data_IF_738158519242
#
_entry.id   IF_738158519242
#
_cell.length_a   1.000
_cell.length_b   1.000
_cell.length_c   1.000
_cell.angle_alpha   90.00
_cell.angle_beta   90.00
_cell.angle_gamma   90.00
#
_symmetry.space_group_name_H-M   'P 1'
#
loop_
_entity.id
_entity.type
_entity.pdbx_description
1 polymer ?
#
# COMPACT_ATOMS: atom_id res chain seq x y z
N UNK A 1 -1.89 15.47 12.92
CA UNK A 1 -1.98 14.29 14.34
C UNK A 1 -1.63 13.00 13.66
N UNK A 2 -1.05 12.42 14.38
CA UNK A 2 -0.50 10.93 13.51
C UNK A 2 -1.84 10.13 14.22
N UNK A 3 -2.58 8.99 14.03
CA UNK A 3 -3.70 7.99 14.21
C UNK A 3 -2.36 6.89 14.28
N UNK A 4 -2.23 6.51 15.56
CA UNK A 4 -0.92 5.67 15.86
C UNK A 4 -1.69 4.09 15.49
N UNK A 5 -2.89 3.65 16.32
CA UNK A 5 -3.71 2.48 16.15
C UNK A 5 -4.08 2.35 14.93
N UNK A 6 -4.22 3.56 13.94
CA UNK A 6 -4.49 2.68 12.61
C UNK A 6 -3.56 2.48 11.98
N UNK A 7 -2.28 2.94 11.90
CA UNK A 7 -0.62 2.86 11.68
C UNK A 7 -0.48 1.58 12.07
N UNK A 8 -0.73 1.09 12.75
CA UNK A 8 -0.18 -0.27 13.26
C UNK A 8 -0.98 -1.15 12.78
N UNK A 9 -2.41 -1.18 12.52
CA UNK A 9 -3.69 -2.00 11.92
C UNK A 9 -3.20 -2.17 10.34
N UNK A 10 -2.91 -1.16 9.61
CA UNK A 10 -2.26 -1.19 8.29
C UNK A 10 -1.08 -2.03 7.78
N UNK A 11 -0.39 -1.76 8.89
CA UNK A 11 1.11 -2.18 9.01
C UNK A 11 1.04 -3.82 8.93
N UNK A 12 0.19 -4.51 9.91
CA UNK A 12 -0.10 -5.65 10.21
C UNK A 12 -0.59 -6.23 9.31
N UNK A 13 -2.25 -5.40 8.47
CA UNK A 13 -2.41 -5.94 7.28
C UNK A 13 -1.76 -6.14 6.10
N UNK A 14 -0.67 -5.33 5.68
CA UNK A 14 0.94 -5.35 5.19
C UNK A 14 1.32 -6.31 4.41
N UNK A 15 1.75 -6.72 6.00
CA UNK A 15 2.62 -7.57 6.65
C UNK A 15 2.54 -9.03 6.64
N UNK A 16 1.12 -9.11 6.36
CA UNK A 16 0.09 -10.13 6.41
C UNK A 16 -0.02 -10.87 4.98
N UNK A 17 0.01 -9.94 4.01
CA UNK A 17 -0.02 -9.75 2.77
C UNK A 17 1.36 -10.34 2.15
N UNK A 18 2.18 -9.93 2.35
CA UNK A 18 3.80 -10.14 2.18
C UNK A 18 4.69 -9.60 2.96
N UNK A 19 5.39 -10.57 3.80
CA UNK A 19 6.01 -10.30 4.45
C UNK A 19 7.99 -9.96 3.91
N UNK A 20 7.69 -8.16 4.16
CA UNK A 20 8.93 -7.94 3.32
C UNK A 20 10.45 -8.22 3.99
N UNK A 21 11.32 -8.01 3.25
CA UNK A 21 12.80 -8.25 3.67
C UNK A 21 13.37 -7.41 4.32
N UNK A 22 12.55 -5.76 3.99
CA UNK A 22 13.41 -4.68 4.60
C UNK A 22 12.08 -4.08 5.53
N UNK A 23 12.14 -3.91 6.99
CA UNK A 23 11.16 -2.92 7.51
C UNK A 23 10.79 -1.38 7.24
N UNK A 24 9.88 -1.49 7.46
CA UNK A 24 9.10 0.13 7.25
C UNK A 24 8.74 0.65 8.15
N UNK A 25 8.26 2.17 7.92
CA UNK A 25 7.74 2.96 9.09
C UNK A 25 6.25 3.69 8.04
N UNK A 26 4.94 3.36 8.95
CA UNK A 26 4.01 3.68 8.27
C UNK A 26 3.55 5.07 9.35
N UNK A 27 2.81 5.26 8.61
CA UNK A 27 2.43 6.98 9.26
C UNK A 27 1.11 7.05 8.59
N UNK A 28 0.47 7.10 9.75
CA UNK A 28 -1.48 7.65 9.29
C UNK A 28 -1.68 8.86 9.68
N UNK A 29 -1.58 10.04 8.97
CA UNK A 29 -2.03 11.13 8.89
C UNK A 29 -3.07 12.21 9.33
N UNK A 30 -3.82 12.39 10.06
CA UNK A 30 -5.50 12.38 10.55
C UNK A 30 -5.61 13.99 9.55
N UNK A 31 -5.44 13.71 8.63
CA UNK A 31 -5.32 15.52 7.58
C UNK A 31 -5.68 15.29 5.70
N UNK A 32 -6.60 16.15 5.89
CA UNK A 32 -6.08 16.04 3.77
C UNK A 32 -5.28 16.72 3.28
N UNK A 33 -5.37 16.01 2.25
CA UNK A 33 -3.69 15.69 1.64
C UNK A 33 -3.97 16.64 0.87
N UNK A 34 -3.04 17.64 0.24
CA UNK A 34 -2.72 18.47 -1.18
C UNK A 34 -2.85 17.88 -2.62
N UNK A 35 -2.41 16.81 -2.73
CA UNK A 35 -2.82 16.40 -3.77
C UNK A 35 -2.66 15.23 -4.07
N UNK A 36 -1.75 14.46 -2.73
CA UNK A 36 -1.51 12.61 -2.83
C UNK A 36 -2.35 12.17 -1.78
N UNK A 37 -3.31 11.08 -2.17
CA UNK A 37 -3.59 10.38 -0.53
C UNK A 37 -2.98 9.81 0.48
N UNK A 38 -1.50 9.12 -0.51
CA UNK A 38 0.15 8.44 -0.10
C UNK A 38 0.62 8.73 -0.39
N UNK A 39 2.37 8.49 0.23
CA UNK A 39 3.66 8.48 -0.14
C UNK A 39 4.25 7.97 0.46
N UNK A 40 5.09 7.35 -0.71
CA UNK A 40 6.50 6.38 -0.11
C UNK A 40 7.94 7.07 0.18
N UNK A 41 8.57 7.15 1.30
CA UNK A 41 9.72 8.26 1.04
C UNK A 41 10.87 7.30 1.45
N UNK A 42 11.83 6.65 -0.19
CA UNK A 42 12.23 5.71 -0.81
C UNK A 42 13.49 6.30 0.53
N UNK A 43 14.49 7.33 1.17
CA UNK A 43 15.62 7.36 1.44
C UNK A 43 14.97 6.67 2.97
N UNK A 44 14.31 7.41 3.77
CA UNK A 44 13.53 6.93 4.92
C UNK A 44 12.59 5.76 5.39
N UNK A 45 12.32 5.14 4.03
CA UNK A 45 11.50 3.64 3.53
C UNK A 45 9.97 3.90 4.58
N UNK A 46 9.30 4.98 4.36
CA UNK A 46 8.39 5.29 5.21
C UNK A 46 7.43 5.59 4.55
N UNK A 47 6.24 5.26 4.96
CA UNK A 47 4.38 5.24 3.99
C UNK A 47 4.02 5.84 4.90
N UNK A 48 3.36 7.38 4.20
CA UNK A 48 2.56 8.06 4.39
C UNK A 48 1.01 7.96 4.01
N UNK A 49 0.29 7.82 5.39
CA UNK A 49 -1.37 7.96 4.48
C UNK A 49 -1.83 9.08 4.87
N UNK A 50 -2.80 10.02 4.27
CA UNK A 50 -3.72 10.75 4.86
C UNK A 50 -4.83 10.18 4.81
N UNK A 51 -5.68 10.14 6.03
CA UNK A 51 -6.77 9.44 6.17
C UNK A 51 -8.27 10.25 5.79
N UNK A 52 -7.81 11.84 5.61
CA UNK A 52 -9.29 12.91 5.68
C UNK A 52 -9.64 12.65 4.04
N UNK A 53 -8.94 11.94 3.27
CA UNK A 53 -9.36 12.01 2.02
C UNK A 53 -10.73 11.91 1.51
N UNK A 54 -11.51 12.98 0.31
CA UNK A 54 -12.44 13.21 -0.15
C UNK A 54 -13.71 11.72 -1.05
N UNK A 55 -12.33 11.17 -1.66
CA UNK A 55 -12.31 10.23 -2.09
C UNK A 55 -12.73 8.76 -2.03
N UNK A 56 -13.94 7.68 -1.78
CA UNK A 56 -14.00 6.94 -0.89
C UNK A 56 -13.37 5.58 -1.22
N UNK A 57 -11.97 5.97 -1.57
CA UNK A 57 -11.19 4.84 -1.93
C UNK A 57 -10.55 4.24 -0.28
N UNK A 58 -10.69 2.88 -0.19
CA UNK A 58 -9.86 2.67 0.96
C UNK A 58 -8.65 2.75 1.50
N UNK A 59 -8.27 3.07 2.65
CA UNK A 59 -6.73 3.31 3.86
C UNK A 59 -6.27 1.94 2.94
N UNK A 60 -7.08 1.18 3.52
CA UNK A 60 -5.99 -0.55 2.77
C UNK A 60 -5.37 -0.53 1.80
N UNK A 61 -6.31 0.14 0.46
CA UNK A 61 -5.94 -0.10 -0.99
C UNK A 61 -4.48 0.97 -1.08
N UNK A 62 -5.00 2.07 -0.57
CA UNK A 62 -3.62 3.56 -0.52
C UNK A 62 -2.57 2.64 -0.05
N UNK A 63 -2.98 1.86 1.37
CA UNK A 63 -1.53 1.34 2.05
C UNK A 63 -0.81 -0.08 0.92
N UNK A 64 -1.48 -0.41 0.14
CA UNK A 64 -1.35 -1.34 -1.10
C UNK A 64 -0.60 -1.18 -1.49
N UNK A 65 -0.47 0.32 -2.42
CA UNK A 65 0.29 0.93 -3.49
C UNK A 65 1.59 1.90 -3.06
N UNK A 66 1.41 2.33 -1.86
CA UNK A 66 2.58 2.75 -1.33
C UNK A 66 3.83 1.56 -0.46
N UNK A 67 3.11 0.19 -0.17
CA UNK A 67 3.95 -0.87 0.24
C UNK A 67 4.32 -1.35 -1.12
N UNK A 68 3.65 -1.45 -2.15
CA UNK A 68 4.29 -2.01 -3.80
C UNK A 68 5.75 -1.40 -4.02
N UNK A 69 5.30 0.17 -3.38
CA UNK A 69 6.72 0.83 -3.58
C UNK A 69 8.25 0.56 -3.31
N UNK A 70 7.45 0.10 -1.63
CA UNK A 70 8.56 -0.33 -0.83
C UNK A 70 9.10 -0.98 -1.24
N UNK A 71 8.39 -2.54 -1.35
CA UNK A 71 9.43 -4.01 -1.96
C UNK A 71 9.72 -3.41 -3.30
N UNK A 72 9.27 -2.59 -3.96
CA UNK A 72 9.91 -2.66 -5.70
C UNK A 72 11.25 -1.99 -5.36
N UNK A 73 10.94 -0.95 -4.37
CA UNK A 73 12.41 0.08 -4.13
C UNK A 73 13.77 -1.18 -3.58
N UNK A 74 13.34 -1.86 -2.60
CA UNK A 74 14.19 -2.60 -1.53
C UNK A 74 14.25 -4.01 -1.91
N UNK A 75 13.57 -4.65 -2.62
CA UNK A 75 13.76 -6.26 -2.93
C UNK A 75 13.90 -6.04 -4.94
N UNK A 76 14.98 -5.09 -5.21
CA UNK A 76 15.25 -5.25 -6.75
C UNK A 76 15.47 -6.61 -7.05
N UNK A 77 15.09 -7.40 -8.46
CA UNK A 77 15.71 -8.21 -8.49
C UNK A 77 17.45 -7.64 -9.04
N UNK A 78 18.27 -8.81 -8.53
CA UNK A 78 20.11 -8.66 -9.39
C UNK A 78 20.17 -8.76 -10.56
N UNK A 79 19.77 -8.38 -11.59
CA UNK A 79 19.82 -8.06 -12.72
C UNK A 79 20.74 -6.54 -13.49
N UNK A 80 21.98 -7.05 -13.30
CA UNK A 80 23.00 -5.88 -13.03
C UNK A 80 22.67 -4.61 -14.52
N UNK A 81 22.50 -5.14 -15.71
CA UNK A 81 22.16 -4.70 -16.55
C UNK A 81 20.68 -4.12 -17.02
N UNK A 82 19.87 -3.62 -16.09
CA UNK A 82 18.28 -3.06 -16.07
C UNK A 82 18.68 -1.76 -15.61
N UNK A 83 18.59 -0.80 -16.69
CA UNK A 83 17.95 0.40 -16.90
C UNK A 83 17.40 0.68 -14.98
N UNK A 84 17.39 1.68 -14.49
CA UNK A 84 16.49 2.05 -13.23
C UNK A 84 15.25 2.51 -13.97
N UNK A 85 14.33 1.54 -13.18
CA UNK A 85 12.63 1.67 -13.92
C UNK A 85 11.98 2.61 -13.33
N UNK A 86 10.99 3.28 -13.68
CA UNK A 86 10.45 4.02 -13.80
C UNK A 86 9.47 3.64 -12.28
N UNK A 87 9.27 4.26 -11.17
CA UNK A 87 8.48 4.13 -9.98
C UNK A 87 6.94 3.83 -10.49
N UNK A 88 6.36 3.96 -11.18
CA UNK A 88 5.20 3.14 -11.85
C UNK A 88 5.19 2.78 -12.90
N UNK A 89 6.45 1.96 -13.35
CA UNK A 89 6.94 1.10 -14.35
C UNK A 89 6.22 -0.74 -14.14
N UNK A 90 6.58 -1.15 -15.51
CA UNK A 90 5.73 -2.58 -15.10
C UNK A 90 5.97 -3.39 -14.19
N UNK A 91 7.15 -3.10 -13.39
CA UNK A 91 7.22 -4.06 -12.52
C UNK A 91 6.92 -3.71 -11.32
N UNK A 92 6.33 -2.57 -10.93
CA UNK A 92 6.01 -2.13 -9.96
C UNK A 92 4.33 -1.62 -10.40
N UNK A 93 3.67 -2.28 -11.02
CA UNK A 93 2.49 -2.86 -11.47
C UNK A 93 2.15 -3.94 -11.47
N UNK A 94 3.19 -5.02 -11.49
CA UNK A 94 3.12 -6.77 -11.27
C UNK A 94 3.30 -6.20 -9.91
N UNK A 95 3.93 -6.45 -8.72
CA UNK A 95 4.02 -6.24 -7.04
C UNK A 95 2.86 -5.57 -6.92
N UNK A 96 1.93 -4.23 -7.25
CA UNK A 96 1.01 -3.90 -6.72
C UNK A 96 -0.76 -5.36 -7.08
N UNK A 97 -0.22 -5.28 -8.18
CA UNK A 97 -1.38 -6.22 -8.48
C UNK A 97 -1.43 -7.91 -8.05
N UNK A 98 -0.35 -7.95 -7.60
CA UNK A 98 -0.12 -9.57 -6.80
C UNK A 98 -0.39 -9.42 -5.38
N UNK A 99 -0.05 -8.06 -5.14
CA UNK A 99 -0.40 -7.96 -3.57
C UNK A 99 -1.80 -7.84 -3.43
N UNK A 100 -2.50 -7.08 -4.06
CA UNK A 100 -3.98 -6.69 -4.24
C UNK A 100 -5.04 -8.14 -4.21
N UNK A 101 -4.70 -8.65 -5.40
CA UNK A 101 -4.50 -10.48 -5.57
C UNK A 101 -4.57 -11.17 -3.81
N UNK A 102 -3.48 -10.90 -3.44
CA UNK A 102 -3.09 -11.61 -2.22
C UNK A 102 -4.22 -11.61 -1.07
N UNK A 103 -4.19 -10.26 -1.23
CA UNK A 103 -5.54 -9.41 -0.38
C UNK A 103 -6.66 -9.82 -0.41
N UNK A 104 -7.47 -10.38 -1.56
CA UNK A 104 -8.41 -10.87 -1.73
C UNK A 104 -8.56 -12.17 -1.71
N UNK A 105 -7.66 -12.77 -1.87
CA UNK A 105 -7.61 -14.53 -1.38
C UNK A 105 -7.72 -14.76 0.21
N UNK A 106 -6.99 -14.00 0.67
CA UNK A 106 -6.98 -13.82 2.17
C UNK A 106 -8.21 -13.43 2.76
N UNK A 107 -8.89 -13.24 2.07
CA UNK A 107 -10.65 -12.69 2.82
C UNK A 107 -10.24 -11.73 3.70
N UNK A 108 -9.11 -10.42 3.36
CA UNK A 108 -8.84 -9.56 4.21
C UNK A 108 -9.93 -8.04 4.33
N UNK A 109 -10.91 -8.44 3.30
CA UNK A 109 -12.30 -7.39 2.79
C UNK A 109 -13.72 -8.22 3.48
N UNK A 110 -14.38 -7.40 4.21
CA UNK A 110 -15.51 -8.09 5.06
C UNK A 110 -16.51 -8.56 4.04
N UNK A 111 -17.37 -9.49 4.82
CA UNK A 111 -18.61 -9.85 4.13
C UNK A 111 -19.48 -8.81 3.42
N UNK A 112 -19.56 -7.72 4.68
CA UNK A 112 -20.40 -6.20 4.26
C UNK A 112 -19.78 -6.10 2.94
N UNK A 113 -18.32 -6.07 2.81
CA UNK A 113 -18.16 -5.19 1.62
C UNK A 113 -18.26 -5.75 0.49
N UNK A 114 -18.04 -7.56 0.22
CA UNK A 114 -18.38 -7.87 -0.81
C UNK A 114 -19.20 -8.06 -1.26
N UNK A 115 -20.94 -8.06 -0.19
CA UNK A 115 -22.14 -8.08 -0.12
C UNK A 115 -22.39 -6.66 -1.14
N UNK A 116 -21.69 -4.99 -0.91
CA UNK A 116 -22.20 -4.09 -1.24
C UNK A 116 -21.23 -4.11 -2.88
N UNK A 117 -20.42 -4.67 -3.15
CA UNK A 117 -19.96 -4.89 -4.16
C UNK A 117 -20.72 -5.93 -5.55
N UNK A 118 -21.29 -6.43 -4.88
CA UNK A 118 -22.27 -7.39 -5.19
C UNK A 118 -23.57 -7.04 -5.82
N UNK A 119 -23.81 -5.71 -4.79
CA UNK A 119 -25.00 -5.26 -5.10
C UNK A 119 -25.43 -4.04 -5.54
N UNK A 120 -24.07 -3.72 -6.16
CA UNK A 120 -23.76 -2.29 -6.86
C UNK A 120 -23.22 -2.94 -8.85
N UNK A 121 -23.58 -4.34 -9.00
CA UNK A 121 -23.00 -4.59 -10.47
C UNK A 121 -23.87 -4.28 -11.22
#
# INVERSE_FOLDING_TARGET
MNNIIQAERLKQFLLKIYPCKKDFELLVIDKKPKTRMGVYIVDKQRIRIYSKWICPTPLEEIAIHEYAHHIHETEKRTNHNRRKERAHGPEFWRIYSALCCKATQMELFTDEYIADIVANR
#
